data_IF_359539976936
#
_entry.id   IF_359539976936
#
_cell.length_a   1.000
_cell.length_b   1.000
_cell.length_c   1.000
_cell.angle_alpha   90.00
_cell.angle_beta   90.00
_cell.angle_gamma   90.00
#
_symmetry.space_group_name_H-M   'P 1'
#
loop_
_entity.id
_entity.type
_entity.pdbx_description
1 polymer ?
#
# COMPACT_ATOMS: atom_id res chain seq x y z
N UNK A 1 -14.20 -29.01 -37.13
CA UNK A 1 -13.66 -29.70 -36.18
C UNK A 1 -12.19 -28.95 -35.28
N UNK A 2 -11.63 -27.87 -35.43
CA UNK A 2 -10.44 -27.09 -35.53
C UNK A 2 -9.66 -26.33 -34.39
N UNK A 3 -11.34 -25.48 -33.71
CA UNK A 3 -11.19 -24.58 -32.70
C UNK A 3 -11.08 -25.34 -30.70
N UNK A 4 -11.87 -26.20 -30.77
CA UNK A 4 -12.00 -26.59 -29.20
C UNK A 4 -10.95 -26.83 -29.10
N UNK A 5 -9.66 -28.11 -30.07
CA UNK A 5 -8.34 -28.99 -29.69
C UNK A 5 -7.20 -27.68 -29.40
N UNK A 6 -6.94 -26.65 -30.06
CA UNK A 6 -6.36 -25.43 -29.63
C UNK A 6 -6.66 -24.82 -28.31
N UNK A 7 -7.45 -24.49 -27.59
CA UNK A 7 -7.93 -24.45 -26.15
C UNK A 7 -7.72 -25.11 -25.50
N UNK A 8 -8.10 -26.06 -25.31
CA UNK A 8 -7.52 -27.84 -24.29
C UNK A 8 -6.52 -27.63 -24.22
N UNK A 9 -5.48 -27.55 -25.55
CA UNK A 9 -3.79 -27.48 -25.48
C UNK A 9 -3.21 -26.27 -24.68
N UNK A 10 -3.97 -25.03 -24.98
CA UNK A 10 -3.48 -23.86 -24.63
C UNK A 10 -3.68 -23.46 -22.87
N UNK A 11 -4.88 -24.31 -22.39
CA UNK A 11 -5.00 -24.54 -20.95
C UNK A 11 -4.29 -25.17 -20.34
N UNK A 12 -4.33 -26.66 -20.84
CA UNK A 12 -3.02 -27.58 -20.02
C UNK A 12 -1.69 -26.89 -20.03
N UNK A 13 -1.24 -26.09 -20.82
CA UNK A 13 -0.17 -25.37 -21.22
C UNK A 13 -0.06 -24.35 -19.92
N UNK A 14 -0.88 -24.04 -19.63
CA UNK A 14 -1.29 -22.90 -18.62
C UNK A 14 -0.84 -23.34 -17.25
N UNK A 15 -1.12 -24.36 -16.75
CA UNK A 15 -1.63 -25.23 -15.81
C UNK A 15 -0.19 -25.72 -15.68
N UNK A 16 0.39 -26.39 -16.17
CA UNK A 16 2.38 -27.28 -16.01
C UNK A 16 2.82 -26.06 -15.58
N UNK A 17 2.29 -24.68 -16.58
CA UNK A 17 3.52 -23.64 -15.97
C UNK A 17 3.13 -23.09 -14.55
N UNK A 18 2.05 -23.19 -14.25
CA UNK A 18 1.58 -22.66 -12.87
C UNK A 18 2.45 -23.12 -12.03
N UNK A 19 1.88 -25.15 -12.39
CA UNK A 19 2.41 -25.78 -11.06
C UNK A 19 3.93 -25.67 -10.85
N UNK A 20 4.84 -25.52 -11.87
CA UNK A 20 6.15 -25.58 -12.22
C UNK A 20 6.61 -24.40 -10.84
N UNK A 21 6.17 -23.61 -10.72
CA UNK A 21 6.10 -21.82 -10.43
C UNK A 21 5.58 -22.59 -8.64
N UNK A 22 4.76 -23.04 -8.62
CA UNK A 22 3.92 -23.53 -7.65
C UNK A 22 5.32 -24.26 -6.50
N UNK A 23 5.56 -25.84 -7.53
CA UNK A 23 6.42 -26.10 -6.43
C UNK A 23 7.99 -25.57 -6.62
N UNK A 24 8.37 -25.03 -7.68
CA UNK A 24 9.80 -24.08 -7.44
C UNK A 24 9.88 -23.04 -6.10
N UNK A 25 8.92 -22.66 -6.56
CA UNK A 25 8.56 -20.73 -5.26
C UNK A 25 7.97 -21.40 -3.81
N UNK A 26 7.63 -22.36 -3.50
CA UNK A 26 7.39 -23.24 -2.33
C UNK A 26 8.52 -23.76 -1.29
N UNK A 27 9.47 -23.80 -2.40
CA UNK A 27 10.61 -24.39 -2.32
C UNK A 27 12.25 -23.77 -2.35
N UNK A 28 11.75 -22.51 -1.79
CA UNK A 28 12.75 -21.67 -2.86
C UNK A 28 14.30 -21.65 -2.89
N UNK A 29 14.60 -22.44 -1.59
CA UNK A 29 16.19 -22.68 -1.59
C UNK A 29 16.74 -24.27 -1.90
N UNK A 30 15.90 -25.09 -2.43
CA UNK A 30 15.76 -26.36 -2.98
C UNK A 30 16.19 -26.38 -4.51
N UNK A 31 16.51 -26.89 -5.46
CA UNK A 31 16.53 -27.23 -7.01
C UNK A 31 16.23 -28.84 -6.62
N UNK A 32 15.41 -28.78 -7.75
CA UNK A 32 14.56 -29.67 -8.33
C UNK A 32 14.87 -30.69 -9.77
N UNK A 33 15.10 -32.06 -9.91
CA UNK A 33 15.06 -31.84 -11.19
C UNK A 33 13.65 -32.30 -12.23
N UNK A 34 13.77 -32.84 -13.38
CA UNK A 34 12.10 -32.73 -14.14
C UNK A 34 11.22 -34.05 -13.12
N UNK A 35 11.95 -34.91 -12.79
CA UNK A 35 11.00 -35.90 -12.29
C UNK A 35 10.86 -35.54 -10.88
N UNK A 36 11.52 -34.96 -10.21
CA UNK A 36 10.81 -34.56 -8.73
C UNK A 36 9.37 -33.50 -9.45
N UNK A 37 9.70 -32.77 -10.30
CA UNK A 37 8.65 -31.94 -10.29
C UNK A 37 7.46 -32.32 -10.96
N UNK A 38 8.03 -33.84 -11.72
CA UNK A 38 6.45 -34.32 -12.02
C UNK A 38 5.88 -34.82 -11.13
N UNK A 39 6.55 -35.48 -10.39
CA UNK A 39 6.21 -36.36 -8.97
C UNK A 39 4.75 -35.19 -8.26
N UNK A 40 5.37 -33.89 -8.11
CA UNK A 40 5.02 -33.31 -7.36
C UNK A 40 3.49 -32.74 -8.21
N UNK A 41 3.44 -32.71 -9.22
CA UNK A 41 2.47 -32.27 -10.19
C UNK A 41 1.61 -33.28 -10.88
N UNK A 42 1.71 -34.49 -10.18
CA UNK A 42 1.04 -35.86 -10.53
C UNK A 42 1.27 -36.22 -12.13
N UNK A 43 2.45 -35.74 -12.37
CA UNK A 43 2.59 -36.04 -14.27
C UNK A 43 3.53 -37.49 -14.06
N UNK A 44 2.34 -38.57 -14.46
CA UNK A 44 3.00 -40.01 -14.71
C UNK A 44 3.36 -40.83 -16.18
N UNK A 45 2.26 -39.74 -16.91
CA UNK A 45 2.80 -40.04 -18.45
C UNK A 45 3.57 -39.55 -19.21
N UNK A 46 3.93 -40.27 -20.42
CA UNK A 46 5.29 -40.10 -20.67
C UNK A 46 5.47 -38.48 -21.76
N UNK A 47 4.04 -38.21 -21.80
CA UNK A 47 3.55 -36.92 -22.87
C UNK A 47 3.29 -35.71 -22.27
N UNK A 48 2.99 -35.74 -21.22
CA UNK A 48 3.04 -34.75 -19.83
C UNK A 48 4.50 -34.77 -19.78
N UNK A 49 5.27 -35.68 -19.20
CA UNK A 49 6.91 -35.35 -19.10
C UNK A 49 7.77 -34.62 -20.33
N UNK A 50 7.10 -35.26 -21.55
CA UNK A 50 8.21 -34.65 -22.19
C UNK A 50 7.73 -33.12 -22.64
N UNK A 51 5.69 -32.60 -22.11
CA UNK A 51 6.05 -31.27 -22.17
C UNK A 51 6.26 -30.62 -21.13
N UNK A 52 6.30 -31.26 -19.61
CA UNK A 52 6.85 -30.31 -18.64
C UNK A 52 8.48 -30.06 -18.95
N UNK A 53 9.59 -30.73 -19.20
CA UNK A 53 10.71 -30.80 -19.95
C UNK A 53 10.86 -29.50 -21.01
N UNK A 54 9.84 -29.28 -22.17
CA UNK A 54 9.74 -28.58 -22.69
C UNK A 54 9.56 -27.35 -22.39
N UNK A 55 8.88 -27.39 -21.61
CA UNK A 55 8.74 -25.91 -20.32
C UNK A 55 9.23 -25.56 -19.64
N UNK A 56 10.46 -26.39 -19.31
CA UNK A 56 11.42 -25.88 -17.99
C UNK A 56 12.51 -25.29 -19.35
N UNK A 57 12.94 -25.90 -20.12
CA UNK A 57 13.95 -25.28 -21.32
C UNK A 57 13.40 -24.20 -21.09
N UNK A 58 11.94 -23.64 -21.71
CA UNK A 58 11.80 -22.56 -22.24
C UNK A 58 11.51 -21.43 -21.09
N UNK A 59 11.34 -22.18 -19.64
CA UNK A 59 11.51 -21.18 -18.86
C UNK A 59 12.86 -20.55 -18.56
N UNK A 60 13.82 -21.25 -18.71
CA UNK A 60 15.10 -21.30 -18.52
C UNK A 60 15.17 -19.93 -19.43
N UNK A 61 15.51 -20.42 -20.89
CA UNK A 61 15.74 -19.27 -21.68
C UNK A 61 15.20 -17.73 -21.87
N UNK A 62 13.65 -17.78 -21.09
CA UNK A 62 12.84 -16.69 -20.08
C UNK A 62 13.76 -16.70 -19.42
N UNK A 63 15.01 -16.70 -18.66
CA UNK A 63 15.11 -15.91 -17.24
C UNK A 63 14.11 -16.52 -16.16
N UNK A 64 13.02 -17.23 -16.67
CA UNK A 64 11.90 -17.51 -15.59
C UNK A 64 12.34 -18.49 -14.03
N UNK A 65 13.47 -19.13 -14.67
CA UNK A 65 13.67 -20.17 -13.99
C UNK A 65 15.64 -20.07 -13.59
N UNK A 66 16.12 -20.70 -12.54
CA UNK A 66 17.57 -20.75 -12.58
C UNK A 66 17.89 -22.15 -12.93
N UNK A 67 19.14 -22.90 -14.33
CA UNK A 67 19.32 -24.47 -13.84
C UNK A 67 20.27 -24.20 -12.94
N UNK A 68 20.48 -24.43 -11.45
CA UNK A 68 21.62 -24.27 -10.73
C UNK A 68 22.63 -25.49 -11.09
N UNK A 69 22.32 -26.49 -11.67
CA UNK A 69 23.24 -27.62 -11.96
C UNK A 69 22.93 -28.45 -13.29
N UNK A 70 23.23 -29.57 -14.19
CA UNK A 70 22.83 -30.44 -14.88
C UNK A 70 21.12 -30.57 -14.72
N UNK A 71 19.98 -30.43 -15.90
CA UNK A 71 18.96 -30.94 -15.09
C UNK A 71 18.04 -30.75 -13.73
N UNK A 72 18.89 -29.83 -13.43
CA UNK A 72 18.07 -29.29 -11.65
C UNK A 72 18.04 -27.67 -11.62
N UNK A 73 16.43 -27.33 -11.35
CA UNK A 73 16.22 -26.28 -11.70
C UNK A 73 15.93 -25.46 -10.28
N UNK A 74 15.64 -24.60 -9.92
CA UNK A 74 15.60 -23.69 -9.03
C UNK A 74 14.54 -22.43 -9.47
N UNK A 75 13.39 -21.78 -8.62
CA UNK A 75 13.00 -20.65 -8.27
C UNK A 75 13.73 -19.93 -9.17
N UNK A 76 13.86 -18.64 -9.79
CA UNK A 76 14.74 -17.67 -10.23
C UNK A 76 13.82 -16.90 -9.14
N UNK A 77 14.07 -17.20 -8.21
CA UNK A 77 13.49 -16.73 -6.45
C UNK A 77 14.28 -14.98 -7.05
N UNK A 78 13.69 -13.64 -7.57
CA UNK A 78 13.77 -12.79 -7.37
C UNK A 78 14.03 -12.34 -6.08
N UNK A 79 15.20 -12.31 -4.97
CA UNK A 79 15.12 -12.45 -3.90
C UNK A 79 13.38 -10.90 -3.77
N UNK A 80 12.49 -11.58 -2.61
CA UNK A 80 11.56 -11.02 -2.80
C UNK A 80 12.16 -9.84 -2.81
N UNK A 81 12.05 -8.74 -3.65
CA UNK A 81 12.69 -7.20 -3.44
C UNK A 81 12.07 -6.53 -2.59
N UNK A 82 11.76 -6.88 -1.11
CA UNK A 82 11.45 -5.63 -0.38
C UNK A 82 12.14 -4.79 -0.13
N UNK A 83 11.83 -3.22 -0.69
CA UNK A 83 12.27 -2.13 -0.16
C UNK A 83 11.45 -1.18 1.10
N UNK A 84 12.53 -0.53 1.64
CA UNK A 84 11.69 0.74 2.14
C UNK A 84 11.54 1.96 1.04
N UNK A 85 10.58 2.74 1.44
CA UNK A 85 10.66 3.47 0.52
C UNK A 85 9.15 4.65 1.14
N UNK A 86 9.10 5.82 0.28
CA UNK A 86 8.21 6.93 0.62
C UNK A 86 7.29 6.64 -0.02
N UNK A 87 6.26 7.00 0.71
CA UNK A 87 4.81 7.08 0.06
C UNK A 87 4.33 8.24 -1.43
N UNK A 88 4.28 8.75 -1.91
CA UNK A 88 3.77 9.90 -2.99
C UNK A 88 2.37 9.30 -3.70
N UNK A 89 1.21 9.60 -2.83
CA UNK A 89 -0.13 9.56 -3.30
C UNK A 89 -0.08 10.61 -4.27
N UNK A 90 -1.23 10.34 -5.61
CA UNK A 90 -1.63 10.96 -6.78
C UNK A 90 -2.79 11.70 -6.59
N UNK A 91 -3.35 12.54 -7.05
CA UNK A 91 -4.66 13.00 -7.44
C UNK A 91 -5.53 11.83 -7.60
N UNK A 92 -5.46 10.85 -7.89
CA UNK A 92 -6.03 9.42 -8.42
C UNK A 92 -6.16 8.45 -7.14
N UNK A 93 -5.91 8.56 -6.19
CA UNK A 93 -5.90 7.81 -5.16
C UNK A 93 -4.69 6.55 -5.40
N UNK A 94 -4.08 6.82 -6.63
CA UNK A 94 -3.10 5.79 -6.39
C UNK A 94 -1.57 6.28 -6.46
N UNK A 95 -0.60 5.34 -5.86
CA UNK A 95 0.77 5.96 -5.42
C UNK A 95 2.05 5.82 -6.18
N UNK A 96 2.97 6.27 -6.02
CA UNK A 96 4.07 5.73 -6.67
C UNK A 96 5.07 6.12 -5.18
N UNK A 97 6.00 4.78 -4.99
CA UNK A 97 6.78 4.69 -3.89
C UNK A 97 8.29 4.80 -4.58
N UNK A 98 8.85 6.20 -3.58
CA UNK A 98 9.99 6.50 -3.80
C UNK A 98 11.07 5.63 -2.98
N UNK A 99 11.80 5.06 -3.54
CA UNK A 99 12.67 3.93 -3.16
C UNK A 99 14.35 4.34 -3.19
N UNK A 100 15.00 4.60 -2.02
CA UNK A 100 16.75 4.97 -2.51
C UNK A 100 17.17 4.01 -3.42
N UNK A 101 17.86 5.18 -4.30
CA UNK A 101 19.17 4.23 -5.13
C UNK A 101 18.70 3.72 -6.08
N UNK A 102 17.10 3.64 -6.37
CA UNK A 102 16.28 3.28 -7.57
C UNK A 102 16.08 4.35 -8.44
N UNK A 103 16.16 4.37 -10.22
CA UNK A 103 16.15 4.64 -11.00
C UNK A 103 14.98 5.44 -11.43
N UNK A 104 13.65 4.82 -11.00
CA UNK A 104 12.21 4.58 -11.41
C UNK A 104 11.38 4.31 -9.57
N UNK A 105 10.48 5.11 -9.49
CA UNK A 105 9.42 5.02 -8.74
C UNK A 105 8.70 3.74 -8.69
N UNK A 106 7.81 2.96 -8.10
CA UNK A 106 7.05 2.14 -7.65
C UNK A 106 5.87 1.99 -8.17
N UNK A 107 5.22 2.13 -9.04
CA UNK A 107 3.59 2.13 -9.33
C UNK A 107 3.11 1.63 -8.19
N UNK A 108 2.19 2.26 -6.98
CA UNK A 108 1.23 0.91 -6.26
C UNK A 108 -0.37 1.47 -6.43
N UNK A 109 -0.85 0.26 -7.32
CA UNK A 109 -2.74 1.28 -7.06
C UNK A 109 -3.30 1.09 -5.93
N UNK A 110 -4.22 1.86 -5.84
CA UNK A 110 -4.62 2.46 -4.54
C UNK A 110 -5.32 1.07 -3.63
N UNK A 111 -6.08 -0.35 -4.22
CA UNK A 111 -6.32 -1.23 -3.96
C UNK A 111 -5.05 -1.92 -2.66
N UNK A 112 -3.57 -1.60 -3.28
CA UNK A 112 -2.48 -2.10 -2.78
C UNK A 112 -1.95 -1.09 -1.83
N UNK A 113 -2.12 0.01 -1.77
CA UNK A 113 -1.43 0.77 -0.10
C UNK A 113 -1.57 0.63 1.15
N UNK A 114 -2.69 -0.80 1.40
CA UNK A 114 -2.39 -1.40 2.66
C UNK A 114 -2.45 0.03 3.99
N UNK A 115 -3.16 1.18 3.73
CA UNK A 115 -3.35 1.76 4.48
C UNK A 115 -2.61 2.82 4.91
N UNK A 116 -1.66 2.64 3.89
CA UNK A 116 -0.45 4.14 3.48
C UNK A 116 -1.06 5.30 3.40
N UNK A 117 -0.53 6.34 4.27
CA UNK A 117 -0.77 7.49 3.65
C UNK A 117 0.41 8.19 2.82
N UNK A 118 0.14 9.43 2.39
CA UNK A 118 1.02 9.71 1.48
C UNK A 118 1.97 10.66 2.56
N UNK A 119 3.62 10.80 2.04
CA UNK A 119 4.62 10.73 2.65
C UNK A 119 5.20 9.58 4.29
N UNK A 120 4.45 8.57 4.12
CA UNK A 120 4.59 7.80 5.10
C UNK A 120 5.79 6.86 4.79
N UNK A 121 6.44 6.19 5.77
CA UNK A 121 7.31 5.43 5.38
C UNK A 121 7.01 3.84 5.15
N UNK A 122 7.20 3.24 3.80
CA UNK A 122 6.30 1.91 3.79
C UNK A 122 7.40 0.91 3.30
N UNK A 123 7.06 -0.49 3.84
CA UNK A 123 7.75 -1.64 2.89
C UNK A 123 6.74 -2.03 1.78
N UNK A 124 7.73 -1.50 0.39
CA UNK A 124 6.97 -2.10 -0.47
C UNK A 124 7.59 -3.53 -1.15
N UNK A 125 6.85 -4.15 -1.34
CA UNK A 125 6.86 -5.67 -2.75
C UNK A 125 6.77 -5.21 -3.85
N UNK A 126 8.34 -5.06 -4.75
CA UNK A 126 8.45 -5.13 -5.85
C UNK A 126 7.75 -6.37 -7.10
N UNK A 127 7.30 -6.24 -8.04
CA UNK A 127 7.09 -7.36 -9.00
C UNK A 127 8.26 -7.30 -9.98
N UNK A 128 8.11 -8.74 -10.47
CA UNK A 128 8.87 -8.82 -11.61
C UNK A 128 9.02 -8.04 -12.70
N UNK A 129 9.91 -7.32 -13.02
CA UNK A 129 8.95 -5.99 -14.38
C UNK A 129 9.31 -6.87 -15.70
N UNK A 130 7.72 -6.47 -16.39
CA UNK A 130 7.61 -7.17 -17.47
C UNK A 130 7.87 -6.33 -18.53
N UNK A 131 9.02 -6.53 -19.51
CA UNK A 131 9.17 -5.60 -20.60
C UNK A 131 8.47 -5.00 -21.13
N UNK A 132 8.86 -3.49 -20.83
CA UNK A 132 7.82 -2.54 -21.28
C UNK A 132 6.78 -1.65 -20.64
N UNK A 133 7.14 -2.62 -19.53
CA UNK A 133 5.57 -1.96 -18.33
C UNK A 133 7.05 -1.51 -17.14
N UNK A 134 5.82 -0.05 -16.66
CA UNK A 134 6.34 0.59 -15.30
C UNK A 134 6.66 -0.55 -14.30
N UNK A 135 7.47 -0.25 -13.27
CA UNK A 135 7.67 -0.78 -12.12
C UNK A 135 6.44 -1.10 -11.24
N UNK A 136 5.91 -1.77 -10.93
CA UNK A 136 5.10 -2.02 -9.92
C UNK A 136 5.05 -3.17 -8.94
N UNK A 137 4.25 -2.71 -7.65
CA UNK A 137 4.40 -3.19 -6.46
C UNK A 137 3.16 -3.07 -5.55
N UNK A 138 3.39 -3.83 -4.58
CA UNK A 138 2.34 -3.49 -3.21
C UNK A 138 3.11 -3.28 -2.22
N UNK A 139 2.59 -2.63 -1.08
CA UNK A 139 2.95 -2.22 0.09
C UNK A 139 2.43 -3.05 0.82
N UNK A 140 3.40 -3.95 1.92
CA UNK A 140 3.41 -4.92 2.59
C UNK A 140 3.25 -4.68 3.85
N UNK A 141 3.88 -3.46 4.31
CA UNK A 141 3.30 -2.86 5.68
C UNK A 141 3.88 -1.34 6.08
N UNK A 142 3.52 -0.56 6.80
CA UNK A 142 3.43 1.14 7.01
C UNK A 142 4.51 0.63 8.31
N UNK A 143 5.76 1.16 7.72
CA UNK A 143 7.13 0.87 8.89
C UNK A 143 6.97 2.33 9.85
N UNK A 144 6.78 3.78 9.22
CA UNK A 144 6.32 4.70 10.14
C UNK A 144 5.17 5.73 9.86
N UNK A 145 5.05 6.65 10.22
CA UNK A 145 3.26 7.15 9.52
C UNK A 145 4.24 8.17 9.86
N UNK A 146 4.13 9.06 8.96
CA UNK A 146 4.87 10.64 8.01
C UNK A 146 4.28 11.82 9.32
N UNK A 147 2.52 11.53 9.44
CA UNK A 147 1.51 12.02 10.27
C UNK A 147 0.14 11.63 10.61
N UNK A 148 0.31 11.99 12.16
CA UNK A 148 -0.94 11.28 12.92
C UNK A 148 -2.53 12.12 13.32
N UNK A 149 -1.97 13.47 12.93
CA UNK A 149 -3.34 14.80 12.57
C UNK A 149 -3.48 14.91 11.56
N UNK A 150 -4.76 15.47 11.05
CA UNK A 150 -5.22 15.79 10.05
C UNK A 150 -6.34 16.78 10.29
N UNK A 151 -6.07 17.90 9.46
CA UNK A 151 -7.94 18.93 9.49
C UNK A 151 -8.59 18.45 8.95
N UNK A 152 -10.03 18.15 8.98
CA UNK A 152 -11.21 18.00 8.30
C UNK A 152 -12.12 18.35 8.90
N UNK A 153 -13.63 18.33 8.20
CA UNK A 153 -14.90 18.68 8.82
C UNK A 153 -15.49 17.51 9.09
N UNK A 154 -16.60 18.02 10.14
CA UNK A 154 -16.65 16.81 11.02
C UNK A 154 -18.73 16.81 10.30
N UNK A 155 -18.97 15.25 10.04
CA UNK A 155 -20.11 14.94 9.32
C UNK A 155 -20.91 13.83 10.48
N UNK A 156 -21.43 14.61 11.32
CA UNK A 156 -22.28 14.15 12.51
C UNK A 156 -23.02 13.14 12.25
N UNK A 157 -22.94 12.07 12.89
CA UNK A 157 -24.59 10.70 12.71
C UNK A 157 -24.84 10.78 14.22
N UNK A 158 -26.36 9.82 14.31
CA UNK A 158 -26.97 9.43 15.55
C UNK A 158 -25.96 8.90 16.33
N UNK A 159 -24.64 7.87 16.35
CA UNK A 159 -23.99 7.36 17.38
C UNK A 159 -22.55 7.30 17.11
N UNK A 160 -22.40 8.21 15.86
CA UNK A 160 -20.57 8.42 16.17
C UNK A 160 -20.67 9.80 14.81
N UNK A 161 -19.51 9.93 14.46
CA UNK A 161 -19.22 11.44 13.47
C UNK A 161 -17.64 10.51 13.12
N UNK A 162 -17.94 10.97 11.16
CA UNK A 162 -17.02 11.09 10.14
C UNK A 162 -16.39 12.69 10.47
N UNK A 163 -14.68 12.56 10.13
CA UNK A 163 -14.40 13.30 9.93
C UNK A 163 -13.62 13.48 8.74
N UNK A 164 -14.01 14.16 7.67
CA UNK A 164 -13.59 14.32 6.51
C UNK A 164 -12.32 15.11 6.38
N UNK A 165 -11.63 14.58 5.81
CA UNK A 165 -9.82 15.12 5.94
C UNK A 165 -9.46 16.35 4.82
N UNK A 166 -9.66 17.65 4.80
CA UNK A 166 -9.10 18.50 3.86
C UNK A 166 -8.14 18.29 2.39
N UNK A 167 -7.39 17.09 3.20
CA UNK A 167 -6.09 17.12 2.28
C UNK A 167 -6.40 15.98 1.75
N UNK A 168 -6.44 15.72 0.12
CA UNK A 168 -7.12 15.17 -0.97
C UNK A 168 -6.29 13.74 -0.75
N UNK A 169 -5.41 13.70 -0.16
CA UNK A 169 -4.28 12.62 -0.50
C UNK A 169 -4.67 11.60 0.55
N UNK A 170 -5.50 12.36 1.42
CA UNK A 170 -6.09 11.05 2.95
C UNK A 170 -7.28 11.01 2.18
N UNK A 171 -7.42 9.42 1.75
CA UNK A 171 -8.56 9.22 0.55
C UNK A 171 -9.27 8.19 1.26
N UNK A 172 -9.65 8.63 2.95
CA UNK A 172 -10.89 7.73 3.42
C UNK A 172 -10.85 9.01 4.83
N UNK A 173 -12.15 8.56 5.02
CA UNK A 173 -12.10 9.79 6.39
C UNK A 173 -12.11 8.69 7.68
N UNK A 174 -12.21 9.43 8.51
CA UNK A 174 -11.91 9.32 10.18
C UNK A 174 -13.16 8.97 10.86
N UNK A 175 -13.09 7.58 11.22
CA UNK A 175 -14.47 7.12 12.35
C UNK A 175 -14.08 7.99 13.77
N UNK A 176 -14.74 8.41 14.36
CA UNK A 176 -14.61 9.30 15.90
C UNK A 176 -16.05 8.96 16.31
N UNK A 177 -16.01 8.26 17.30
CA UNK A 177 -17.00 7.98 18.49
C UNK A 177 -17.56 9.29 18.91
N UNK A 178 -18.55 9.12 19.55
CA UNK A 178 -19.07 10.59 20.24
C UNK A 178 -18.50 10.73 21.44
N UNK A 179 -18.09 9.99 22.28
CA UNK A 179 -17.40 10.13 23.17
C UNK A 179 -15.80 10.85 22.93
N UNK A 180 -15.48 10.53 21.55
CA UNK A 180 -13.81 11.68 21.29
C UNK A 180 -13.93 12.70 20.36
N UNK A 181 -15.34 13.14 20.32
CA UNK A 181 -15.73 14.01 19.47
C UNK A 181 -15.64 15.49 19.89
N UNK A 182 -14.98 15.92 21.29
CA UNK A 182 -14.75 16.86 22.15
C UNK A 182 -15.82 18.36 21.63
N UNK A 183 -16.93 17.99 22.01
CA UNK A 183 -18.36 19.23 21.84
C UNK A 183 -18.11 19.83 20.10
N UNK A 184 -17.57 19.07 19.44
CA UNK A 184 -17.66 19.83 17.86
C UNK A 184 -19.06 18.98 17.03
N UNK A 185 -19.53 20.15 16.40
CA UNK A 185 -20.97 20.07 15.99
C UNK A 185 -20.55 19.99 14.82
N UNK A 186 -21.91 19.38 14.02
CA UNK A 186 -21.67 19.10 12.30
C UNK A 186 -21.29 20.18 11.62
N UNK A 187 -20.43 20.04 10.60
CA UNK A 187 -19.73 20.90 9.92
C UNK A 187 -18.92 22.12 10.18
N UNK A 188 -18.55 21.54 11.60
CA UNK A 188 -17.52 21.95 12.14
C UNK A 188 -15.92 21.63 11.57
N UNK A 189 -14.96 22.71 11.56
CA UNK A 189 -13.88 22.27 11.16
C UNK A 189 -12.56 22.03 12.65
N UNK A 190 -12.50 20.61 12.15
CA UNK A 190 -11.54 20.13 13.39
C UNK A 190 -10.11 19.58 13.18
N UNK A 191 -9.53 19.59 14.03
CA UNK A 191 -8.35 18.52 14.11
C UNK A 191 -8.18 17.07 14.66
N UNK A 192 -8.49 16.38 13.91
CA UNK A 192 -8.54 14.51 14.37
C UNK A 192 -7.03 14.46 14.32
N UNK A 193 -6.79 13.32 15.23
CA UNK A 193 -5.79 11.94 15.27
C UNK A 193 -6.35 11.31 15.13
N UNK A 194 -5.33 10.53 14.75
CA UNK A 194 -5.62 8.76 14.31
C UNK A 194 -4.99 7.96 15.78
N UNK A 195 -5.81 6.71 15.94
CA UNK A 195 -5.71 6.15 16.96
C UNK A 195 -5.19 4.80 16.63
N UNK A 196 -5.88 4.25 15.66
CA UNK A 196 -5.72 2.68 15.29
C UNK A 196 -6.47 2.49 13.86
N UNK A 197 -6.04 1.67 13.22
CA UNK A 197 -6.81 1.06 11.97
C UNK A 197 -7.15 -0.08 12.24
N UNK A 198 -8.34 -0.77 12.30
CA UNK A 198 -8.35 -2.08 12.63
C UNK A 198 -8.37 -2.78 11.17
N UNK A 199 -8.27 -4.20 11.04
CA UNK A 199 -8.26 -4.95 10.09
C UNK A 199 -9.07 -4.97 9.12
N UNK A 200 -10.25 -4.94 9.69
CA UNK A 200 -11.85 -5.32 9.46
C UNK A 200 -12.52 -3.59 9.09
N UNK A 201 -12.14 -2.73 9.39
CA UNK A 201 -12.50 -1.30 9.60
C UNK A 201 -12.09 -0.63 8.24
N UNK A 202 -13.29 -0.32 7.44
CA UNK A 202 -12.59 0.74 5.87
C UNK A 202 -12.42 2.01 6.59
N UNK A 203 -12.28 2.42 7.39
CA UNK A 203 -11.74 3.95 7.81
C UNK A 203 -10.95 3.74 9.32
N UNK A 204 -9.87 4.31 9.58
CA UNK A 204 -9.40 4.73 10.66
C UNK A 204 -10.09 5.42 12.15
N UNK A 205 -9.93 4.72 12.79
CA UNK A 205 -10.47 5.36 14.08
C UNK A 205 -9.52 6.73 14.46
N UNK A 206 -10.32 7.70 15.04
CA UNK A 206 -9.19 8.72 15.96
C UNK A 206 -10.26 9.02 17.12
N UNK A 207 -9.55 10.35 17.10
CA UNK A 207 -10.54 11.58 18.13
C UNK A 207 -9.89 12.66 17.93
N UNK A 208 -11.10 13.62 17.89
CA UNK A 208 -10.68 15.26 17.76
C UNK A 208 -10.30 15.56 19.25
N UNK A 209 -8.41 16.50 18.40
CA UNK A 209 -7.91 17.01 19.48
C UNK A 209 -8.37 18.55 19.69
N UNK A 210 -8.77 18.99 18.27
CA UNK A 210 -9.67 20.79 18.68
C UNK A 210 -10.77 21.05 17.51
N UNK A 211 -11.35 21.89 18.43
CA UNK A 211 -12.24 22.72 17.55
C UNK A 211 -12.11 23.68 17.01
N UNK A 212 -11.66 24.02 15.64
CA UNK A 212 -11.28 25.12 15.02
C UNK A 212 -12.84 26.05 15.31
N UNK A 213 -13.41 25.91 14.41
CA UNK A 213 -14.41 26.75 14.39
C UNK A 213 -15.64 26.20 13.20
N UNK A 214 -16.34 27.24 12.53
CA UNK A 214 -16.91 26.96 11.55
C UNK A 214 -16.27 27.37 10.14
N UNK A 215 -16.07 26.54 8.75
CA UNK A 215 -15.92 26.68 7.68
C UNK A 215 -16.14 28.03 7.10
N UNK A 216 -14.82 28.63 6.80
CA UNK A 216 -15.17 30.20 6.42
C UNK A 216 -14.88 31.23 7.06
N UNK A 217 -15.08 31.47 8.50
CA UNK A 217 -14.48 31.95 9.47
C UNK A 217 -12.39 32.21 9.38
N UNK A 218 -12.17 33.54 9.09
CA UNK A 218 -11.30 34.07 8.78
C UNK A 218 -9.83 33.24 9.92
N UNK A 219 -9.74 33.17 10.89
CA UNK A 219 -9.63 32.48 12.03
C UNK A 219 -9.20 30.83 11.55
N UNK A 220 -10.23 30.61 11.90
CA UNK A 220 -10.38 29.07 11.78
C UNK A 220 -10.05 28.67 10.25
N UNK A 221 -9.65 29.57 9.35
CA UNK A 221 -8.86 29.07 8.07
C UNK A 221 -7.45 29.19 8.53
N UNK A 222 -6.76 30.34 8.79
CA UNK A 222 -5.63 30.45 9.42
C UNK A 222 -4.82 29.37 10.27
N UNK A 223 -6.00 29.00 11.04
CA UNK A 223 -5.38 28.16 12.09
C UNK A 223 -5.47 26.30 11.24
N UNK A 224 -6.54 26.57 10.24
CA UNK A 224 -6.85 25.06 10.03
C UNK A 224 -5.44 24.68 8.95
N UNK A 225 -4.62 26.17 8.26
CA UNK A 225 -3.66 26.25 7.67
C UNK A 225 -2.60 25.72 8.04
N UNK A 226 -2.05 26.47 9.01
CA UNK A 226 -0.98 26.55 10.11
C UNK A 226 -0.97 24.93 10.58
N UNK A 227 -1.65 24.59 11.08
CA UNK A 227 -2.28 22.82 11.63
C UNK A 227 -1.83 21.65 10.81
N UNK A 228 -1.86 21.94 9.08
CA UNK A 228 -2.07 21.58 8.48
C UNK A 228 -0.67 21.21 8.34
N UNK A 229 0.52 22.09 8.45
CA UNK A 229 1.83 22.44 7.78
C UNK A 229 2.33 21.90 9.05
N UNK A 230 1.57 21.66 9.89
CA UNK A 230 2.24 21.67 11.77
C UNK A 230 2.95 22.66 12.12
N UNK A 231 2.78 23.91 12.23
CA UNK A 231 2.73 24.96 12.35
C UNK A 231 2.40 25.26 13.49
N UNK A 232 3.15 26.20 14.41
CA UNK A 232 2.41 26.73 15.99
C UNK A 232 1.20 27.83 15.71
N UNK A 233 -0.12 27.93 16.12
CA UNK A 233 -0.79 28.81 15.66
C UNK A 233 -1.13 29.82 16.49
N UNK A 234 -1.61 28.83 17.86
CA UNK A 234 -1.28 29.48 19.59
C UNK A 234 0.51 29.85 20.10
N UNK A 235 0.32 31.08 20.76
CA UNK A 235 1.35 31.42 21.13
C UNK A 235 1.58 30.98 22.34
N UNK A 236 2.98 30.10 23.11
CA UNK A 236 3.17 29.83 24.23
C UNK A 236 2.18 30.95 25.63
N UNK A 237 1.83 30.08 26.09
CA UNK A 237 0.98 31.01 27.52
C UNK A 237 2.05 31.72 28.51
N UNK A 238 3.17 31.68 28.22
CA UNK A 238 4.00 32.96 28.48
C UNK A 238 3.89 34.15 27.70
N UNK A 239 4.34 34.01 26.76
CA UNK A 239 4.14 34.88 25.82
C UNK A 239 2.65 36.08 25.61
N UNK A 240 1.97 35.08 25.96
CA UNK A 240 0.52 35.83 25.99
C UNK A 240 0.83 36.23 26.90
N UNK A 241 0.66 36.24 28.07
CA UNK A 241 0.81 36.63 29.25
C UNK A 241 1.60 37.93 29.51
N UNK A 242 3.03 37.78 28.99
CA UNK A 242 3.77 38.88 28.59
C UNK A 242 2.93 39.69 27.73
N UNK A 243 2.16 39.71 26.52
CA UNK A 243 1.79 40.53 25.54
C UNK A 243 0.49 41.46 26.33
N UNK A 244 -0.02 40.77 27.47
CA UNK A 244 -1.10 41.19 28.01
C UNK A 244 -0.88 42.01 29.03
N UNK A 245 0.63 41.96 29.35
CA UNK A 245 1.22 43.14 30.46
C UNK A 245 1.59 44.50 29.99
N UNK A 246 1.73 43.92 28.00
CA UNK A 246 2.60 45.44 27.73
C UNK A 246 0.82 46.53 27.33
N UNK A 247 1.33 47.63 28.20
CA UNK A 247 0.08 48.86 27.72
C UNK A 247 0.06 49.34 26.58
N UNK A 248 -0.92 49.08 25.46
CA UNK A 248 -1.09 49.88 24.14
C UNK A 248 -1.48 50.76 24.18
N UNK A 249 -0.95 52.07 25.10
CA UNK A 249 -1.13 53.30 24.54
C UNK A 249 -0.08 54.54 23.65
#
# INVERSE_FOLDING_TARGET
MSKNHKRAKGQKKNEITKGIFTVLEKNADKSFNYKQIAEQLGITDSNGRNELIKKLVQLKEKRRIIEEGPGKYKALVSSKSYHQGTVDITGRGNAYIVVDGMDEDVFVPFNKLNKAFHKDTVEVYIYPKRSGRKLEGEITKVLERFKSTFVGIVDMQKTFAFVRPSDFRMYTDVFVPLDNIKNAQDGDKVIVELENWPDKADSPFGKVIEVLGKPGEHNTEIHSILAEYGLPYEFPIEVENFANTLDTS
#
